data_IF_350731699675
#
_entry.id   IF_350731699675
#
_cell.length_a   1.000
_cell.length_b   1.000
_cell.length_c   1.000
_cell.angle_alpha   90.00
_cell.angle_beta   90.00
_cell.angle_gamma   90.00
#
_symmetry.space_group_name_H-M   'P 1'
#
loop_
_entity.id
_entity.type
_entity.pdbx_description
1 polymer ?
#
# COMPACT_ATOMS: atom_id res chain seq x y z
N UNK A 1 22.99 -6.76 9.76
CA UNK A 1 21.49 -6.69 9.57
C UNK A 1 21.39 -5.16 10.35
N UNK A 2 21.47 -3.87 9.70
CA UNK A 2 20.91 -3.08 10.80
C UNK A 2 19.12 -2.56 10.55
N UNK A 3 18.58 -2.45 11.99
CA UNK A 3 17.59 -1.72 11.88
C UNK A 3 17.56 0.23 12.23
N UNK A 4 16.87 1.20 11.57
CA UNK A 4 17.24 2.35 12.23
C UNK A 4 15.80 2.56 12.16
N UNK A 5 15.88 3.38 13.31
CA UNK A 5 14.86 4.38 13.95
C UNK A 5 14.90 5.97 13.91
N UNK A 6 14.26 6.76 13.31
CA UNK A 6 14.50 8.38 12.75
C UNK A 6 13.02 8.98 13.05
N UNK A 7 12.70 9.92 13.60
CA UNK A 7 11.88 11.27 13.59
C UNK A 7 11.53 11.42 12.09
N UNK A 8 12.80 12.15 11.86
CA UNK A 8 13.01 13.02 10.32
C UNK A 8 14.11 12.81 10.10
N UNK A 9 13.75 11.75 8.92
CA UNK A 9 15.11 10.66 8.41
C UNK A 9 15.03 10.97 6.97
N UNK A 10 15.62 10.83 6.04
CA UNK A 10 15.98 9.82 4.85
C UNK A 10 17.16 9.31 4.83
N UNK A 11 16.46 7.65 4.91
CA UNK A 11 17.65 6.52 4.78
C UNK A 11 17.50 5.39 2.80
N UNK A 12 18.44 4.87 3.06
CA UNK A 12 18.85 4.75 1.70
C UNK A 12 18.89 2.65 1.69
N UNK A 13 18.97 2.39 2.84
CA UNK A 13 18.87 1.13 2.99
C UNK A 13 19.34 0.04 3.84
N UNK A 14 18.90 -0.43 4.47
CA UNK A 14 18.41 -0.80 5.65
C UNK A 14 17.87 -2.43 5.98
N UNK A 15 17.74 -3.34 6.81
CA UNK A 15 16.95 -4.64 7.12
C UNK A 15 15.40 -4.03 7.17
N UNK A 16 15.49 -3.42 8.08
CA UNK A 16 14.29 -2.69 8.70
C UNK A 16 14.18 -1.28 9.22
N UNK A 17 13.34 -0.65 8.74
CA UNK A 17 13.28 0.92 9.50
C UNK A 17 11.90 1.05 10.29
N UNK A 18 11.98 1.87 11.26
CA UNK A 18 10.70 2.41 11.97
C UNK A 18 10.67 4.05 11.75
N UNK A 19 9.90 4.97 11.25
CA UNK A 19 9.86 6.53 11.45
C UNK A 19 8.88 6.70 11.28
N UNK A 20 8.57 8.18 11.59
CA UNK A 20 7.45 9.00 11.93
C UNK A 20 6.99 9.96 10.33
N UNK A 21 8.51 10.41 10.36
CA UNK A 21 8.40 11.47 8.84
C UNK A 21 9.27 10.89 8.05
N UNK A 22 9.42 10.63 7.16
CA UNK A 22 10.31 9.74 6.57
C UNK A 22 10.33 9.52 5.19
N UNK A 23 11.52 9.62 4.95
CA UNK A 23 12.12 8.79 3.11
C UNK A 23 12.71 7.76 2.94
N UNK A 24 12.15 6.64 2.45
CA UNK A 24 13.11 5.46 2.81
C UNK A 24 13.25 5.09 1.37
N UNK A 25 14.19 4.26 0.66
CA UNK A 25 14.62 4.01 0.02
C UNK A 25 15.07 2.23 -0.10
N UNK A 26 14.55 1.39 -0.66
CA UNK A 26 14.66 0.25 -0.71
C UNK A 26 15.18 -1.19 0.61
N UNK A 27 14.15 -1.45 1.20
CA UNK A 27 14.33 -1.97 2.61
C UNK A 27 13.62 -3.49 2.44
N UNK A 28 13.89 -4.48 3.17
CA UNK A 28 13.13 -5.91 3.78
C UNK A 28 11.52 -5.02 4.20
N UNK A 29 11.73 -4.44 5.09
CA UNK A 29 10.37 -4.13 6.25
C UNK A 29 10.47 -2.21 6.07
N UNK A 30 9.83 -1.95 6.66
CA UNK A 30 8.75 -0.80 6.67
C UNK A 30 7.99 -0.69 7.43
N UNK A 31 7.85 0.22 8.87
CA UNK A 31 6.96 0.53 9.25
C UNK A 31 6.49 2.18 9.44
N UNK A 32 6.18 2.79 9.11
CA UNK A 32 5.60 4.59 9.44
C UNK A 32 4.57 5.08 9.69
N UNK A 33 4.87 6.43 10.09
CA UNK A 33 3.69 7.24 10.04
C UNK A 33 3.25 7.84 8.93
N UNK A 34 4.11 8.76 8.20
CA UNK A 34 3.70 10.06 7.50
C UNK A 34 5.19 9.66 6.62
N UNK A 35 5.36 9.38 5.18
CA UNK A 35 6.14 9.01 4.46
C UNK A 35 6.06 8.93 2.98
N UNK A 36 7.16 8.59 2.21
CA UNK A 36 7.23 8.08 0.89
C UNK A 36 8.54 6.99 1.09
N UNK A 37 7.78 5.53 0.37
CA UNK A 37 8.80 4.35 0.42
C UNK A 37 8.47 3.78 -1.06
N UNK A 38 9.78 3.78 -1.69
CA UNK A 38 10.19 3.24 -2.95
C UNK A 38 10.77 1.68 -2.80
N UNK A 39 10.47 0.58 -2.95
CA UNK A 39 10.58 -0.85 -3.37
C UNK A 39 10.69 -1.71 -1.80
N UNK A 40 10.04 -2.62 -1.47
CA UNK A 40 9.63 -2.95 -0.09
C UNK A 40 9.61 -4.36 -0.61
N UNK A 41 9.67 -5.67 0.60
CA UNK A 41 8.91 -6.59 0.38
C UNK A 41 7.90 -6.67 1.40
N UNK A 42 7.88 -5.88 2.08
CA UNK A 42 6.45 -5.24 3.38
C UNK A 42 6.28 -4.20 4.01
N UNK A 43 5.44 -3.55 3.62
CA UNK A 43 5.24 -1.99 4.60
C UNK A 43 3.96 -1.92 5.03
N UNK A 44 4.13 -1.36 6.14
CA UNK A 44 2.98 -1.07 7.19
C UNK A 44 2.97 0.86 7.34
N UNK A 45 1.88 1.35 7.26
CA UNK A 45 1.76 2.90 7.30
C UNK A 45 0.62 3.39 7.25
N UNK A 46 0.49 4.53 7.94
CA UNK A 46 -1.15 5.61 8.44
C UNK A 46 -1.28 6.17 7.24
N UNK A 47 -0.17 7.28 6.96
CA UNK A 47 -0.37 8.07 5.96
C UNK A 47 0.94 8.76 5.16
N UNK A 48 0.57 7.60 3.71
CA UNK A 48 1.74 7.05 3.25
C UNK A 48 1.78 6.98 1.99
N UNK A 49 2.57 6.82 1.03
CA UNK A 49 2.63 6.64 -0.90
C UNK A 49 4.15 6.00 -0.38
N UNK A 50 3.48 4.88 -1.24
CA UNK A 50 4.24 3.67 -1.67
C UNK A 50 4.13 3.22 -3.22
N UNK A 51 5.29 2.71 -3.12
CA UNK A 51 5.85 2.29 -4.63
C UNK A 51 6.58 0.78 -4.44
N UNK A 52 5.99 0.00 -5.57
CA UNK A 52 6.47 -1.72 -5.99
C UNK A 52 6.69 -2.26 -4.35
N UNK A 53 5.60 -3.33 -4.08
CA UNK A 53 5.91 -4.14 -3.25
C UNK A 53 5.10 -5.57 -2.86
N UNK A 54 5.89 -6.16 -2.23
CA UNK A 54 5.06 -7.56 -2.22
C UNK A 54 3.87 -7.37 -1.29
N UNK A 55 3.72 -6.66 0.00
CA UNK A 55 2.88 -6.81 0.56
C UNK A 55 2.74 -5.29 1.08
N UNK A 56 1.44 -4.63 1.27
CA UNK A 56 1.73 -3.09 1.84
C UNK A 56 0.11 -3.43 2.33
N UNK A 57 0.53 -3.08 4.00
CA UNK A 57 -1.15 -2.27 4.35
C UNK A 57 -0.83 -0.58 5.12
N UNK A 58 -2.18 0.13 4.87
CA UNK A 58 -2.70 1.06 5.47
C UNK A 58 -3.73 1.61 5.52
N UNK A 59 -3.83 2.70 6.22
CA UNK A 59 -4.71 3.57 7.00
C UNK A 59 -5.29 4.56 5.71
N UNK A 60 -4.68 5.50 5.55
CA UNK A 60 -4.47 6.62 4.46
C UNK A 60 -3.56 6.57 3.35
N UNK A 61 -3.95 6.09 2.22
CA UNK A 61 -2.64 5.69 1.33
C UNK A 61 -2.77 5.50 0.12
N UNK A 62 -1.52 5.92 -0.31
CA UNK A 62 -1.32 5.63 -1.90
C UNK A 62 -0.60 4.77 -2.30
N UNK A 63 -1.09 3.55 -2.66
CA UNK A 63 -0.51 2.43 -3.66
C UNK A 63 -0.03 2.24 -5.04
N UNK A 64 1.27 2.13 -5.48
CA UNK A 64 1.01 1.64 -6.75
C UNK A 64 2.34 0.08 -7.19
N UNK A 65 1.29 -0.80 -7.57
CA UNK A 65 2.01 -1.85 -8.01
C UNK A 65 2.39 -2.88 -6.94
N UNK A 66 1.31 -3.89 -6.31
CA UNK A 66 1.89 -4.68 -5.45
C UNK A 66 1.02 -6.15 -5.24
N UNK A 67 1.67 -7.15 -5.02
CA UNK A 67 1.02 -8.40 -4.96
C UNK A 67 -0.06 -8.67 -4.22
N UNK A 68 0.15 -8.40 -2.84
CA UNK A 68 -1.24 -8.06 -2.12
C UNK A 68 -1.36 -6.44 -1.06
N UNK A 69 -2.41 -5.55 -1.16
CA UNK A 69 -2.73 -4.82 -0.38
C UNK A 69 -3.87 -5.03 0.23
N UNK A 70 -3.71 -4.29 1.61
CA UNK A 70 -5.16 -3.87 2.37
C UNK A 70 -4.59 -2.55 2.85
N UNK A 71 -5.86 -1.98 2.41
CA UNK A 71 -6.16 -0.92 3.45
C UNK A 71 -7.47 -0.27 3.89
N UNK A 72 -7.15 0.77 4.51
CA UNK A 72 -8.95 2.02 4.63
C UNK A 72 -9.45 2.75 3.66
N UNK A 73 -8.53 4.12 3.87
CA UNK A 73 -8.98 5.06 2.69
C UNK A 73 -7.80 5.11 1.98
N UNK A 74 -8.14 4.47 0.68
CA UNK A 74 -6.72 4.00 -0.29
C UNK A 74 -7.09 4.48 -1.69
N UNK A 75 -5.68 4.63 -2.47
CA UNK A 75 -6.02 4.63 -3.93
C UNK A 75 -4.73 3.80 -4.46
N UNK A 76 -5.50 2.85 -5.14
CA UNK A 76 -4.78 1.99 -5.73
C UNK A 76 -4.62 1.75 -7.36
N UNK A 77 -3.66 1.62 -7.86
CA UNK A 77 -3.33 1.49 -9.06
C UNK A 77 -3.39 0.14 -10.09
N UNK A 78 -2.42 -0.94 -9.36
CA UNK A 78 -2.22 -2.34 -10.41
C UNK A 78 -2.10 -3.50 -8.33
N UNK A 79 -2.47 -4.28 -8.56
CA UNK A 79 -2.24 -5.37 -7.47
C UNK A 79 -3.10 -6.77 -8.25
N UNK A 80 -2.27 -8.19 -7.96
CA UNK A 80 -3.18 -9.17 -7.78
C UNK A 80 -3.93 -9.57 -7.18
N UNK A 81 -3.87 -9.01 -5.77
CA UNK A 81 -5.04 -9.06 -4.60
C UNK A 81 -5.18 -7.22 -4.08
N UNK A 82 -6.47 -7.24 -3.62
CA UNK A 82 -6.52 -5.92 -3.39
C UNK A 82 -7.63 -6.29 -2.01
N UNK A 83 -7.75 -5.53 -1.25
CA UNK A 83 -8.85 -5.66 -0.05
C UNK A 83 -8.58 -4.01 0.80
N UNK A 84 -9.89 -3.37 0.46
CA UNK A 84 -10.40 -1.63 0.78
C UNK A 84 -11.82 -1.67 1.62
N UNK A 85 -11.56 -0.70 2.67
CA UNK A 85 -12.71 -0.15 3.12
C UNK A 85 -13.30 0.60 2.23
N UNK A 86 -12.79 1.73 2.32
CA UNK A 86 -13.46 2.65 1.24
C UNK A 86 -12.30 3.18 0.65
N UNK A 87 -12.07 2.59 -1.20
CA UNK A 87 -11.18 2.60 -1.77
C UNK A 87 -11.33 3.14 -2.99
N UNK A 88 -10.24 3.24 -3.83
CA UNK A 88 -10.29 3.34 -5.37
C UNK A 88 -9.37 2.53 -6.49
N UNK A 89 -9.94 1.65 -6.82
CA UNK A 89 -8.83 0.28 -7.37
C UNK A 89 -8.77 0.23 -8.86
N UNK A 90 -7.79 0.52 -9.10
CA UNK A 90 -7.66 0.84 -11.10
C UNK A 90 -7.33 -0.86 -11.77
N UNK A 91 -6.75 -1.48 -11.49
CA UNK A 91 -6.35 -2.45 -11.86
C UNK A 91 -5.82 -4.01 -11.01
N UNK A 92 -6.53 -5.01 -11.36
CA UNK A 92 -6.40 -6.22 -9.83
C UNK A 92 -6.68 -7.26 -10.47
N UNK A 93 -6.22 -8.68 -10.02
CA UNK A 93 -7.04 -9.48 -9.99
C UNK A 93 -8.45 -10.11 -9.37
N UNK A 94 -7.90 -9.60 -8.30
CA UNK A 94 -9.39 -10.20 -7.03
C UNK A 94 -9.50 -8.67 -6.44
N UNK A 95 -10.64 -8.10 -6.29
CA UNK A 95 -10.41 -6.79 -4.91
C UNK A 95 -11.54 -7.77 -4.01
N UNK A 96 -11.57 -7.08 -2.89
CA UNK A 96 -12.52 -7.31 -1.73
C UNK A 96 -12.58 -5.83 -1.03
N UNK A 97 -13.98 -5.66 -0.89
CA UNK A 97 -14.19 -4.08 -0.71
C UNK A 97 -16.03 -3.88 0.37
N UNK A 98 -15.64 -2.56 0.84
CA UNK A 98 -17.29 -2.52 1.58
C UNK A 98 -17.60 -1.01 0.76
N UNK A 99 -17.07 0.14 0.65
CA UNK A 99 -17.56 0.71 0.12
C UNK A 99 -16.30 1.64 -1.45
N UNK A 100 -16.35 1.97 -2.30
CA UNK A 100 -15.44 2.38 -3.64
C UNK A 100 -15.69 1.81 -5.05
N UNK A 101 -14.59 2.11 -5.75
CA UNK A 101 -14.29 2.38 -7.01
C UNK A 101 -13.47 1.80 -7.68
N UNK A 102 -14.36 0.32 -8.35
CA UNK A 102 -13.55 -0.74 -8.91
C UNK A 102 -13.40 -0.88 -10.33
N UNK A 103 -12.27 -0.72 -11.12
CA UNK A 103 -12.00 -0.91 -12.52
C UNK A 103 -11.06 -1.91 -12.76
N UNK A 104 -11.75 -2.63 -13.82
CA UNK A 104 -10.81 -3.68 -14.14
C UNK A 104 -10.40 -4.63 -13.37
N UNK A 105 -10.95 -6.24 -13.53
CA UNK A 105 -10.98 -7.18 -12.70
C UNK A 105 -11.23 -8.51 -13.46
N UNK A 106 -10.69 -9.45 -12.32
CA UNK A 106 -11.22 -10.91 -13.09
C UNK A 106 -12.40 -11.26 -11.71
N UNK A 107 -11.95 -10.87 -10.40
CA UNK A 107 -12.69 -11.44 -9.46
C UNK A 107 -13.09 -9.86 -8.70
N UNK A 108 -14.28 -9.77 -8.07
CA UNK A 108 -14.92 -8.65 -7.20
C UNK A 108 -16.00 -8.93 -6.50
N UNK A 109 -15.68 -8.68 -5.21
CA UNK A 109 -16.60 -8.92 -4.27
C UNK A 109 -16.71 -7.55 -3.30
N UNK A 110 -17.43 -6.70 -3.61
CA UNK A 110 -18.26 -5.83 -2.74
C UNK A 110 -19.59 -5.27 -2.37
N UNK A 111 -19.87 -4.47 -1.25
CA UNK A 111 -20.74 -4.04 -0.55
C UNK A 111 -21.45 -2.95 -1.24
N UNK A 112 -20.66 -1.57 -1.59
CA UNK A 112 -21.86 -0.59 -1.97
C UNK A 112 -20.73 0.29 -2.69
N UNK A 113 -20.76 -0.06 -4.18
CA UNK A 113 -19.57 0.71 -4.99
C UNK A 113 -19.49 0.03 -6.36
N UNK A 114 -18.91 0.58 -7.43
CA UNK A 114 -18.94 1.07 -8.36
C UNK A 114 -17.91 0.10 -9.16
N UNK A 115 -18.28 -1.40 -9.76
CA UNK A 115 -17.32 -1.71 -10.31
C UNK A 115 -17.43 -1.76 -11.81
N UNK A 116 -16.55 -1.82 -12.44
CA UNK A 116 -16.38 -2.30 -14.32
C UNK A 116 -15.52 -3.47 -14.40
N UNK A 117 -15.98 -4.34 -14.61
CA UNK A 117 -15.12 -5.74 -15.34
C UNK A 117 -14.67 -5.34 -16.75
N UNK A 118 -13.79 -5.99 -17.28
CA UNK A 118 -13.16 -5.74 -18.65
C UNK A 118 -13.93 -7.10 -19.12
#
# INVERSE_FOLDING_TARGET
FSSYQGRDSVAKRFSSYQGRDSVAKRFSSYQGRDGVAKRFSSYQGRDSVAKRFSSYQGRDSVAKRFSSYQGRDSVAKRFSSYQGRDSVAKRFSSYQGRDGVAKRFSSYQGRDGVAKRF
#
